data_IF_912222384571
#
_entry.id   IF_912222384571
#
_cell.length_a   1.000
_cell.length_b   1.000
_cell.length_c   1.000
_cell.angle_alpha   90.00
_cell.angle_beta   90.00
_cell.angle_gamma   90.00
#
_symmetry.space_group_name_H-M   'P 1'
#
loop_
_entity.id
_entity.type
_entity.pdbx_description
1 polymer ?
#
# COMPACT_ATOMS: atom_id res chain seq x y z
N UNK A 1 -51.88 51.15 1.61
CA UNK A 1 -51.49 51.91 0.51
C UNK A 1 -50.29 52.19 1.03
N UNK A 2 -49.23 51.98 0.09
CA UNK A 2 -48.16 52.42 -0.41
C UNK A 2 -47.09 52.83 1.15
N UNK A 3 -45.97 51.98 1.03
CA UNK A 3 -44.89 52.11 0.16
C UNK A 3 -44.14 53.73 0.66
N UNK A 4 -42.72 53.90 1.72
CA UNK A 4 -41.79 54.50 0.61
C UNK A 4 -40.48 53.38 1.81
N UNK A 5 -39.33 53.22 0.61
CA UNK A 5 -38.24 52.43 1.54
C UNK A 5 -37.20 52.79 1.76
N UNK A 6 -35.96 52.18 1.99
CA UNK A 6 -34.75 52.53 1.90
C UNK A 6 -33.87 53.37 3.57
N UNK A 7 -32.74 53.12 3.44
CA UNK A 7 -31.69 52.22 3.47
C UNK A 7 -30.30 52.02 4.30
N UNK A 8 -30.10 50.63 4.75
CA UNK A 8 -28.68 50.70 4.96
C UNK A 8 -27.96 49.84 4.18
N UNK A 9 -26.95 49.80 3.99
CA UNK A 9 -26.07 48.77 3.36
C UNK A 9 -25.49 47.41 3.72
N UNK A 10 -26.00 46.02 2.24
CA UNK A 10 -25.67 45.18 3.04
C UNK A 10 -24.32 44.91 3.01
N UNK A 11 -23.48 44.56 3.73
CA UNK A 11 -22.38 44.21 4.18
C UNK A 11 -22.22 42.82 3.18
N UNK A 12 -21.84 42.98 1.87
CA UNK A 12 -21.17 41.50 1.15
C UNK A 12 -20.13 41.29 1.70
N UNK A 13 -21.02 39.60 2.34
CA UNK A 13 -19.97 38.63 3.23
C UNK A 13 -19.11 38.44 1.76
N UNK A 14 -17.81 38.92 1.70
CA UNK A 14 -17.05 37.78 0.86
C UNK A 14 -16.99 36.56 1.09
N UNK A 15 -17.08 35.77 0.55
CA UNK A 15 -17.10 33.82 0.87
C UNK A 15 -15.54 33.76 0.60
N UNK A 16 -14.44 33.79 1.22
CA UNK A 16 -13.61 33.09 0.71
C UNK A 16 -13.44 31.76 0.73
N UNK A 17 -13.37 31.41 -0.35
CA UNK A 17 -13.83 30.17 -0.82
C UNK A 17 -11.93 29.51 -0.82
N UNK A 18 -11.77 29.22 1.00
CA UNK A 18 -10.64 28.74 1.32
C UNK A 18 -10.82 27.13 1.22
N UNK A 19 -10.15 26.48 0.28
CA UNK A 19 -9.57 25.44 0.15
C UNK A 19 -8.46 25.02 0.91
N UNK A 20 -8.68 24.80 2.29
CA UNK A 20 -7.55 23.88 2.71
C UNK A 20 -7.22 22.55 2.48
N UNK A 21 -6.13 22.68 1.31
CA UNK A 21 -4.81 21.86 1.07
C UNK A 21 -4.45 21.53 1.96
N UNK A 22 -4.31 20.11 2.80
CA UNK A 22 -3.50 19.55 3.52
C UNK A 22 -2.82 18.57 3.37
N UNK A 23 -1.40 18.76 3.03
CA UNK A 23 -0.63 17.75 2.87
C UNK A 23 -0.11 16.84 3.88
N UNK A 24 -0.40 15.45 4.33
CA UNK A 24 0.29 14.83 5.27
C UNK A 24 0.30 13.16 5.22
N UNK A 25 1.47 12.71 5.28
CA UNK A 25 1.68 11.55 5.62
C UNK A 25 1.63 10.77 6.89
N UNK A 26 0.25 10.19 7.49
CA UNK A 26 0.11 9.25 8.51
C UNK A 26 -0.23 9.60 9.78
N UNK A 27 0.51 10.80 10.99
CA UNK A 27 -0.24 11.20 11.99
C UNK A 27 -0.78 12.43 12.03
N UNK A 28 -1.08 12.79 10.81
CA UNK A 28 -1.66 14.23 11.00
C UNK A 28 -3.62 14.24 10.76
N UNK A 29 -3.59 12.59 10.09
CA UNK A 29 -5.35 12.13 10.41
C UNK A 29 -6.00 12.14 11.65
N UNK A 30 -5.18 12.02 12.73
CA UNK A 30 -5.48 12.19 14.26
C UNK A 30 -6.27 13.64 14.47
N UNK A 31 -5.53 14.77 13.86
CA UNK A 31 -5.44 16.22 14.05
C UNK A 31 -6.85 16.96 13.79
N UNK A 32 -7.33 16.12 12.45
CA UNK A 32 -8.57 15.97 11.75
C UNK A 32 -9.70 15.73 12.08
N UNK A 33 -9.66 14.39 12.80
CA UNK A 33 -10.36 13.97 13.57
C UNK A 33 -10.81 14.84 14.82
N UNK A 34 -9.89 15.70 15.75
CA UNK A 34 -10.11 16.35 16.64
C UNK A 34 -10.93 17.82 16.63
N UNK A 35 -10.58 18.05 15.32
CA UNK A 35 -10.85 19.41 14.78
C UNK A 35 -12.92 19.68 14.25
N UNK A 36 -13.11 18.70 14.17
CA UNK A 36 -15.30 18.73 13.47
C UNK A 36 -15.74 19.09 14.06
N UNK A 37 -15.72 19.79 15.14
CA UNK A 37 -17.17 21.13 16.00
C UNK A 37 -17.98 21.54 14.84
N UNK A 38 -17.95 21.64 13.45
CA UNK A 38 -18.68 21.73 12.47
C UNK A 38 -18.73 21.07 11.28
N UNK A 39 -19.59 20.67 10.40
CA UNK A 39 -19.68 19.58 9.53
C UNK A 39 -18.60 19.91 8.31
N UNK A 40 -17.72 19.68 8.02
CA UNK A 40 -16.75 20.48 6.89
C UNK A 40 -17.01 19.38 5.36
N UNK A 41 -18.40 18.94 5.37
CA UNK A 41 -18.54 18.09 4.45
C UNK A 41 -19.14 19.12 3.03
N UNK A 42 -18.26 18.62 1.99
CA UNK A 42 -18.72 19.54 1.10
C UNK A 42 -17.61 20.68 0.54
N UNK A 43 -17.02 21.06 1.85
CA UNK A 43 -15.99 22.02 1.60
C UNK A 43 -14.21 21.79 2.15
N UNK A 44 -13.95 21.01 2.20
CA UNK A 44 -12.77 20.54 2.39
C UNK A 44 -12.80 19.30 1.34
N UNK A 45 -11.26 19.18 0.69
CA UNK A 45 -10.67 18.55 -0.37
C UNK A 45 -9.68 17.40 0.96
N UNK A 46 -9.57 16.40 0.91
CA UNK A 46 -9.24 15.50 1.48
C UNK A 46 -7.78 15.10 0.25
N UNK A 47 -6.48 15.72 0.66
CA UNK A 47 -5.48 14.58 -0.20
C UNK A 47 -5.28 13.64 0.77
N UNK A 48 -5.10 12.46 0.28
CA UNK A 48 -3.87 11.66 0.98
C UNK A 48 -2.72 11.68 0.34
N UNK A 49 -1.69 11.43 1.50
CA UNK A 49 -0.18 11.64 0.89
C UNK A 49 -0.12 10.06 1.80
N UNK A 50 0.70 9.01 0.87
CA UNK A 50 1.64 8.03 0.91
C UNK A 50 2.63 8.06 0.88
N UNK A 51 3.41 7.07 1.95
CA UNK A 51 4.72 7.44 1.41
C UNK A 51 5.48 7.27 0.09
N UNK A 52 6.85 7.36 0.25
CA UNK A 52 7.45 7.73 -0.88
C UNK A 52 7.10 6.18 -1.80
N UNK A 53 7.08 5.95 -2.83
CA UNK A 53 6.51 4.79 -3.78
C UNK A 53 7.87 4.48 -4.73
N UNK A 54 7.82 3.06 -5.44
CA UNK A 54 8.72 3.61 -6.55
C UNK A 54 9.26 4.03 -7.60
N UNK A 55 7.55 4.50 -8.06
CA UNK A 55 8.05 5.39 -9.01
C UNK A 55 8.50 6.99 -8.55
N UNK A 56 8.41 7.78 -7.73
CA UNK A 56 8.70 8.82 -6.78
C UNK A 56 10.21 8.04 -6.91
N UNK A 57 10.47 7.36 -6.08
CA UNK A 57 12.10 6.95 -5.91
C UNK A 57 13.23 6.88 -6.93
N UNK A 58 12.30 6.22 -8.19
CA UNK A 58 13.05 6.23 -9.31
C UNK A 58 13.19 7.44 -10.24
N UNK A 59 12.42 8.16 -10.25
CA UNK A 59 12.35 9.89 -10.54
C UNK A 59 13.53 10.70 -9.76
N UNK A 60 13.49 10.08 -8.28
CA UNK A 60 14.52 11.16 -7.52
C UNK A 60 15.87 9.76 -7.53
N UNK A 61 15.82 9.40 -8.13
CA UNK A 61 17.39 8.47 -8.47
C UNK A 61 17.43 7.94 -6.94
N UNK A 62 16.71 7.63 -6.46
CA UNK A 62 16.66 6.34 -5.17
C UNK A 62 16.41 5.36 -5.74
N UNK A 63 17.65 3.91 -5.09
CA UNK A 63 17.56 3.08 -5.71
C UNK A 63 16.45 2.08 -5.15
N UNK A 64 15.76 1.30 -5.77
CA UNK A 64 14.25 0.44 -5.22
C UNK A 64 15.14 -0.18 -4.24
N UNK A 65 16.50 -1.07 -3.73
CA UNK A 65 16.58 -1.75 -2.85
C UNK A 65 16.72 -0.62 -1.13
N UNK A 66 17.34 0.29 -1.94
CA UNK A 66 17.32 2.01 -0.84
C UNK A 66 15.76 1.41 -0.10
N UNK A 67 14.50 1.88 -1.33
CA UNK A 67 13.70 2.02 -0.48
C UNK A 67 12.75 0.73 -0.06
N UNK A 68 13.29 -0.25 -0.34
CA UNK A 68 13.09 -1.60 0.22
C UNK A 68 13.46 -1.56 1.38
N UNK A 69 14.87 -1.59 1.58
CA UNK A 69 15.33 -1.56 2.92
C UNK A 69 14.74 -0.49 4.14
N UNK A 70 14.65 1.14 3.16
CA UNK A 70 14.64 1.78 4.47
C UNK A 70 12.90 2.37 4.61
N UNK A 71 12.21 1.50 3.79
CA UNK A 71 10.99 2.11 3.56
C UNK A 71 10.33 3.95 3.20
N UNK A 72 9.07 3.96 2.42
CA UNK A 72 8.51 5.33 1.91
C UNK A 72 8.58 6.90 2.47
N UNK A 73 8.70 6.17 4.37
CA UNK A 73 8.90 7.76 4.98
C UNK A 73 9.85 8.51 4.68
N UNK A 74 10.08 9.93 4.18
CA UNK A 74 11.30 10.52 4.02
C UNK A 74 12.36 10.32 4.36
N UNK A 75 12.53 10.93 6.06
CA UNK A 75 13.04 10.87 6.82
C UNK A 75 14.27 9.94 7.16
N UNK A 76 13.27 8.51 6.99
CA UNK A 76 14.17 7.32 7.06
C UNK A 76 15.02 7.04 5.89
N UNK A 77 13.57 7.34 4.34
CA UNK A 77 14.68 6.89 3.05
C UNK A 77 15.82 7.52 2.89
N UNK A 78 15.65 8.90 3.56
CA UNK A 78 16.95 9.71 3.48
C UNK A 78 18.08 9.91 3.96
N UNK A 79 17.95 9.26 5.21
CA UNK A 79 18.99 9.22 6.38
C UNK A 79 20.47 8.69 5.68
N UNK A 80 21.55 9.56 6.46
CA UNK A 80 22.74 9.53 5.86
C UNK A 80 23.03 7.89 5.72
N UNK A 81 22.76 6.95 6.79
CA UNK A 81 23.04 5.63 6.80
C UNK A 81 21.73 4.86 7.19
N UNK A 82 22.26 3.27 7.03
CA UNK A 82 20.98 2.79 7.51
C UNK A 82 20.74 2.72 9.29
N UNK A 83 21.78 2.90 10.07
CA UNK A 83 21.49 2.94 11.32
C UNK A 83 20.37 4.13 11.45
N UNK A 84 20.86 5.11 11.70
CA UNK A 84 20.03 6.23 11.92
C UNK A 84 19.00 6.20 11.30
N UNK A 85 18.50 5.59 9.70
CA UNK A 85 17.40 5.23 8.59
C UNK A 85 16.52 4.17 9.98
N UNK A 86 16.99 3.13 10.73
CA UNK A 86 16.36 2.43 11.52
C UNK A 86 16.39 3.05 12.73
N UNK A 87 16.92 3.77 13.40
CA UNK A 87 16.51 4.23 14.60
C UNK A 87 15.42 5.41 14.71
N UNK A 88 15.35 6.12 13.44
CA UNK A 88 14.45 6.90 13.04
C UNK A 88 13.00 5.67 13.11
N UNK A 89 12.34 5.02 12.45
CA UNK A 89 11.68 3.85 11.99
C UNK A 89 11.36 2.97 13.50
N UNK A 90 12.14 2.73 14.19
CA UNK A 90 11.72 2.67 15.72
C UNK A 90 11.05 3.55 16.20
N UNK A 91 12.08 4.90 16.51
CA UNK A 91 11.31 6.04 17.37
C UNK A 91 10.21 6.17 16.77
N UNK A 92 9.85 5.93 15.52
CA UNK A 92 8.30 6.53 14.88
C UNK A 92 7.08 5.24 15.15
N UNK A 93 7.71 3.99 15.26
CA UNK A 93 6.75 2.59 15.60
C UNK A 93 6.41 2.86 17.50
N UNK A 94 7.39 3.72 17.88
CA UNK A 94 6.97 3.73 19.71
C UNK A 94 6.05 5.01 19.85
N UNK A 95 6.77 5.75 19.40
CA UNK A 95 5.54 7.05 18.99
C UNK A 95 4.44 6.71 18.77
N UNK A 96 3.78 6.16 17.64
CA UNK A 96 2.53 5.82 17.05
C UNK A 96 1.61 5.11 18.36
N UNK A 97 2.27 3.62 18.98
CA UNK A 97 2.01 2.96 19.70
C UNK A 97 1.76 3.76 20.76
N UNK A 98 2.29 4.95 21.26
CA UNK A 98 2.50 5.29 22.84
C UNK A 98 1.72 6.47 22.53
N UNK A 99 1.35 6.98 21.37
CA UNK A 99 0.32 8.86 21.41
C UNK A 99 -0.64 8.63 20.55
N UNK A 100 -0.56 7.47 19.19
CA UNK A 100 -1.07 7.58 18.07
C UNK A 100 -2.92 6.51 18.60
N UNK A 101 -1.88 5.42 19.03
CA UNK A 101 -3.03 4.20 18.72
C UNK A 101 -3.67 3.83 19.99
N UNK A 102 -3.33 4.85 20.95
CA UNK A 102 -4.26 4.26 22.23
C UNK A 102 -5.05 5.50 22.40
N UNK A 103 -5.15 6.53 21.68
CA UNK A 103 -6.34 7.75 21.49
C UNK A 103 -7.52 6.74 20.44
N UNK A 104 -7.51 5.66 19.44
CA UNK A 104 -8.54 5.21 19.08
C UNK A 104 -8.62 3.46 19.81
N UNK A 105 -8.00 3.11 20.69
CA UNK A 105 -8.10 1.84 21.46
C UNK A 105 -7.94 1.61 22.29
N UNK A 106 -8.41 3.00 22.82
CA UNK A 106 -8.54 2.68 24.52
C UNK A 106 -8.65 1.74 25.47
N UNK A 107 -8.65 0.59 25.14
CA UNK A 107 -9.12 -0.39 25.85
C UNK A 107 -8.03 -1.44 25.28
N UNK A 108 -6.71 -1.15 24.80
CA UNK A 108 -6.15 -2.04 24.49
C UNK A 108 -4.36 -1.50 24.85
N UNK A 109 -3.99 -1.71 25.47
CA UNK A 109 -2.05 -1.42 26.34
C UNK A 109 -1.54 -1.34 25.13
N UNK A 110 -0.75 -0.02 24.84
CA UNK A 110 0.10 -0.29 23.43
C UNK A 110 1.13 -1.00 23.71
N UNK A 111 1.63 -1.81 24.42
CA UNK A 111 2.36 -2.94 24.00
C UNK A 111 1.64 -4.58 23.33
N UNK A 112 0.07 -4.26 24.12
CA UNK A 112 -0.41 -5.32 23.22
C UNK A 112 -0.31 -5.52 21.62
N UNK A 113 -0.54 -3.56 21.59
CA UNK A 113 -0.85 -3.48 19.82
C UNK A 113 1.07 -3.70 19.36
N UNK A 114 1.57 -3.00 20.11
CA UNK A 114 3.03 -3.66 19.59
C UNK A 114 3.09 -5.11 19.29
N UNK A 115 3.04 -6.15 20.46
CA UNK A 115 3.06 -7.39 19.87
C UNK A 115 1.85 -7.77 19.06
N UNK A 116 0.82 -7.23 18.38
CA UNK A 116 -0.13 -7.28 17.67
C UNK A 116 0.63 -6.73 15.93
N UNK A 117 0.97 -5.99 15.77
CA UNK A 117 1.69 -5.42 14.83
C UNK A 117 3.35 -6.28 14.45
N UNK A 118 3.55 -6.46 15.33
CA UNK A 118 4.79 -7.84 15.10
C UNK A 118 4.50 -9.00 14.88
N UNK A 119 3.61 -9.82 15.20
CA UNK A 119 2.86 -11.10 14.83
C UNK A 119 2.36 -10.48 13.09
N UNK A 120 1.84 -10.05 12.89
CA UNK A 120 1.65 -9.18 11.50
C UNK A 120 2.77 -9.18 10.66
N UNK A 121 3.69 -8.48 10.94
CA UNK A 121 4.94 -8.86 10.26
C UNK A 121 5.43 -10.01 10.32
N UNK A 122 5.43 -11.23 11.32
CA UNK A 122 6.01 -12.37 10.87
C UNK A 122 4.93 -13.23 10.03
N UNK A 123 3.30 -12.39 9.43
CA UNK A 123 3.13 -12.98 8.59
C UNK A 123 2.66 -12.35 7.32
N UNK A 124 3.66 -11.64 7.31
CA UNK A 124 3.53 -10.61 6.05
C UNK A 124 3.48 -11.26 5.05
N UNK A 125 1.96 -11.31 3.85
CA UNK A 125 1.88 -11.90 2.69
C UNK A 125 1.01 -13.18 2.96
N UNK A 126 1.03 -13.40 3.91
CA UNK A 126 0.21 -14.88 4.68
C UNK A 126 -1.16 -14.84 4.72
N UNK A 127 -1.65 -15.73 4.50
CA UNK A 127 -3.36 -15.71 4.70
C UNK A 127 -3.56 -15.36 6.40
N UNK A 128 -4.47 -14.15 6.91
CA UNK A 128 -4.97 -14.53 8.25
C UNK A 128 -5.35 -14.80 8.91
N UNK A 129 -4.58 -15.53 9.83
CA UNK A 129 -5.45 -16.62 10.93
C UNK A 129 -5.90 -15.34 12.07
N UNK A 130 -7.09 -14.83 12.49
CA UNK A 130 -7.40 -14.13 13.48
C UNK A 130 -7.31 -14.94 14.52
N UNK A 131 -8.08 -16.35 14.69
CA UNK A 131 -7.63 -17.56 15.83
C UNK A 131 -6.72 -17.65 16.62
N UNK A 132 -5.27 -17.81 15.47
CA UNK A 132 -4.67 -18.04 15.94
C UNK A 132 -3.75 -16.53 16.85
N UNK A 133 -3.88 -15.64 16.18
CA UNK A 133 -3.39 -14.09 16.88
C UNK A 133 -4.19 -14.14 18.21
N UNK A 134 -5.60 -14.05 17.91
CA UNK A 134 -6.32 -13.86 19.46
C UNK A 134 -5.53 -14.66 20.74
N UNK A 135 -6.00 -15.98 20.21
CA UNK A 135 -5.46 -17.31 21.25
C UNK A 135 -3.98 -16.61 22.10
N UNK A 136 -3.11 -16.30 20.69
CA UNK A 136 -1.47 -15.90 21.22
C UNK A 136 -1.57 -14.64 22.29
N UNK A 137 -2.63 -13.61 21.92
CA UNK A 137 -2.47 -12.25 22.67
C UNK A 137 -3.36 -12.15 24.01
N UNK A 138 -4.15 -13.37 23.97
CA UNK A 138 -5.15 -13.92 25.30
C UNK A 138 -6.54 -12.83 25.06
N UNK A 139 -7.02 -12.47 24.20
CA UNK A 139 -8.28 -12.10 23.65
C UNK A 139 -9.06 -12.09 22.22
N UNK A 140 -10.19 -11.67 22.73
CA UNK A 140 -11.74 -12.82 21.36
C UNK A 140 -10.98 -12.00 19.76
N UNK A 141 -11.44 -13.23 19.06
CA UNK A 141 -11.51 -12.58 17.70
C UNK A 141 -12.03 -11.41 16.87
N UNK A 142 -13.11 -10.86 17.79
CA UNK A 142 -13.81 -9.49 16.98
C UNK A 142 -12.82 -8.51 18.14
N UNK A 143 -12.07 -8.49 18.64
CA UNK A 143 -11.20 -7.65 19.71
C UNK A 143 -10.11 -7.47 18.49
N UNK A 144 -9.68 -8.68 17.88
CA UNK A 144 -8.13 -8.87 16.81
C UNK A 144 -8.89 -7.81 15.77
N UNK A 145 -9.87 -8.26 14.97
CA UNK A 145 -9.99 -7.56 14.07
C UNK A 145 -10.65 -6.33 13.73
N UNK A 146 -11.44 -5.86 14.93
CA UNK A 146 -11.05 -4.36 15.39
C UNK A 146 -9.87 -3.53 15.18
N UNK A 147 -9.02 -4.32 15.98
CA UNK A 147 -7.66 -3.21 15.61
C UNK A 147 -6.68 -3.87 14.50
N UNK A 148 -7.09 -4.76 13.91
CA UNK A 148 -6.42 -5.07 12.19
C UNK A 148 -7.50 -3.74 11.74
N UNK A 149 -8.19 -3.87 11.78
CA UNK A 149 -9.44 -2.43 11.06
C UNK A 149 -8.64 -1.64 11.52
N UNK A 150 -8.66 -0.99 13.06
CA UNK A 150 -7.38 0.56 13.38
C UNK A 150 -6.56 0.37 12.60
N UNK A 151 -5.46 -0.80 12.38
CA UNK A 151 -4.40 -0.23 11.46
C UNK A 151 -4.11 -0.25 10.17
N UNK A 152 -5.57 -0.80 9.62
CA UNK A 152 -5.73 -0.59 8.46
C UNK A 152 -6.09 1.02 7.99
N UNK A 153 -7.32 1.39 8.63
CA UNK A 153 -7.77 2.90 8.38
C UNK A 153 -6.31 3.87 8.86
N UNK A 154 -5.85 3.46 9.74
CA UNK A 154 -4.37 3.88 10.26
C UNK A 154 -3.53 4.38 9.12
N UNK A 155 -3.77 3.12 7.92
CA UNK A 155 -3.09 2.74 6.76
C UNK A 155 -1.33 2.04 7.30
N UNK A 156 -1.26 1.75 8.16
CA UNK A 156 -0.33 0.69 8.34
C UNK A 156 -0.19 -0.89 8.06
N UNK A 157 -1.54 -0.84 8.03
CA UNK A 157 -1.55 -2.39 7.47
C UNK A 157 -2.44 -2.32 6.11
N UNK A 158 -1.82 -3.11 5.56
CA UNK A 158 -2.45 -3.74 4.32
C UNK A 158 -3.40 -4.37 4.15
N UNK A 159 -4.77 -4.75 3.98
CA UNK A 159 -5.72 -6.23 3.90
C UNK A 159 -6.17 -6.57 2.67
N UNK A 160 -5.44 -7.41 1.88
CA UNK A 160 -6.01 -7.67 0.51
C UNK A 160 -6.68 -8.95 0.65
N UNK A 161 -8.08 -8.83 0.17
CA UNK A 161 -9.19 -9.27 0.18
C UNK A 161 -9.21 -10.39 -1.19
N UNK A 162 -9.34 -11.76 -1.29
CA UNK A 162 -9.75 -12.80 -2.29
C UNK A 162 -10.79 -12.15 -3.23
N UNK A 163 -10.35 -11.94 -4.37
CA UNK A 163 -11.09 -11.25 -5.51
C UNK A 163 -12.12 -12.29 -5.54
N UNK A 164 -13.77 -12.78 -5.38
CA UNK A 164 -14.54 -13.16 -4.99
C UNK A 164 -16.10 -13.04 -6.31
N UNK A 165 -15.87 -12.83 -7.32
CA UNK A 165 -16.83 -12.81 -8.09
C UNK A 165 -17.17 -14.56 -8.86
N UNK A 166 -17.91 -14.12 -9.78
CA UNK A 166 -18.79 -15.78 -9.97
C UNK A 166 -18.01 -16.39 -11.12
N UNK A 167 -16.83 -16.39 -10.21
CA UNK A 167 -16.21 -17.71 -10.98
C UNK A 167 -16.39 -19.12 -10.40
N UNK A 168 -17.11 -20.63 -11.08
CA UNK A 168 -17.30 -21.68 -10.36
C UNK A 168 -17.12 -22.40 -9.64
N UNK A 169 -15.57 -21.77 -8.82
CA UNK A 169 -14.45 -22.35 -8.34
C UNK A 169 -14.75 -21.93 -6.91
N UNK A 170 -13.35 -23.43 -6.00
CA UNK A 170 -13.78 -22.78 -4.95
C UNK A 170 -12.70 -21.82 -4.55
N UNK A 171 -13.03 -21.07 -3.82
CA UNK A 171 -11.60 -19.74 -3.60
C UNK A 171 -11.76 -19.25 -2.26
N UNK A 172 -10.10 -19.12 -1.84
CA UNK A 172 -9.72 -18.93 -0.59
C UNK A 172 -10.40 -17.63 0.11
N UNK A 173 -11.10 -17.93 1.05
CA UNK A 173 -11.83 -16.66 2.01
C UNK A 173 -10.95 -15.85 2.81
N UNK A 174 -10.41 -16.15 3.37
CA UNK A 174 -9.45 -15.16 4.15
C UNK A 174 -8.07 -14.41 3.57
N UNK A 175 -8.16 -13.28 4.28
CA UNK A 175 -7.14 -12.04 3.20
C UNK A 175 -6.03 -12.13 3.39
N UNK A 176 -5.19 -12.10 2.53
CA UNK A 176 -3.34 -11.75 2.92
C UNK A 176 -4.14 -10.74 3.65
N UNK A 177 -2.44 -10.22 4.52
CA UNK A 177 -2.25 -9.01 5.48
C UNK A 177 -0.65 -8.82 5.10
N UNK A 178 -0.22 -6.95 5.19
CA UNK A 178 1.01 -6.93 5.18
C UNK A 178 0.82 -5.52 5.76
N UNK A 179 1.99 -5.79 6.84
CA UNK A 179 2.48 -4.56 7.21
C UNK A 179 3.03 -3.47 5.98
N UNK A 180 2.08 -2.45 5.67
CA UNK A 180 2.26 -1.80 4.40
C UNK A 180 3.91 -1.19 3.55
N UNK A 181 4.10 -0.53 4.90
CA UNK A 181 5.63 0.29 4.52
C UNK A 181 6.89 -0.70 4.85
N UNK A 182 7.64 -1.37 3.96
CA UNK A 182 8.41 -2.47 3.98
C UNK A 182 9.76 -1.93 5.31
N UNK A 183 10.00 -0.71 4.93
CA UNK A 183 11.13 0.44 6.83
C UNK A 183 10.42 -0.41 7.77
N UNK A 184 9.44 -0.36 8.08
CA UNK A 184 8.50 -0.38 9.40
C UNK A 184 8.17 -2.03 9.50
N UNK A 185 8.04 -2.98 8.29
CA UNK A 185 7.78 -4.02 8.60
C UNK A 185 9.68 -4.42 9.23
N UNK A 186 10.48 -4.07 8.36
CA UNK A 186 11.55 -4.52 8.92
C UNK A 186 12.32 -4.13 10.40
N UNK A 187 11.64 -2.57 10.42
CA UNK A 187 12.30 -2.59 12.09
C UNK A 187 11.21 -3.34 13.14
N UNK A 188 10.12 -3.69 12.81
CA UNK A 188 9.26 -4.55 13.47
C UNK A 188 10.06 -6.07 13.71
N UNK A 189 10.71 -6.40 12.70
CA UNK A 189 11.77 -8.15 13.00
C UNK A 189 12.83 -7.33 13.00
N UNK A 190 13.41 -6.25 13.42
CA UNK A 190 15.27 -5.93 13.74
C UNK A 190 16.04 -6.20 12.65
N UNK A 191 15.69 -6.13 11.92
CA UNK A 191 16.32 -6.01 10.06
C UNK A 191 16.85 -5.26 9.88
N UNK A 192 18.30 -5.11 10.58
CA UNK A 192 19.27 -3.51 9.91
C UNK A 192 19.58 -3.15 8.74
N UNK A 193 20.35 -4.48 8.25
CA UNK A 193 20.78 -4.47 6.78
C UNK A 193 20.15 -5.24 5.47
N UNK A 194 20.94 -4.82 4.55
CA UNK A 194 20.14 -5.75 3.27
C UNK A 194 20.41 -7.09 3.34
N UNK A 195 21.57 -7.28 4.29
CA UNK A 195 22.25 -9.03 4.26
C UNK A 195 21.18 -9.50 5.49
N UNK A 196 20.77 -8.86 6.08
CA UNK A 196 19.94 -9.60 7.33
C UNK A 196 18.46 -9.89 6.53
N UNK A 197 18.06 -9.09 5.86
CA UNK A 197 17.49 -8.81 5.02
C UNK A 197 16.80 -10.18 4.04
N UNK A 198 18.04 -10.06 3.16
CA UNK A 198 17.92 -11.15 2.74
C UNK A 198 18.30 -12.83 3.21
N UNK A 199 18.87 -12.77 4.03
CA UNK A 199 18.95 -13.95 5.12
C UNK A 199 17.80 -14.12 5.54
N UNK A 200 16.97 -13.51 5.84
CA UNK A 200 15.76 -13.73 6.63
C UNK A 200 14.58 -14.25 6.06
N UNK A 201 13.93 -15.15 6.54
CA UNK A 201 12.83 -16.18 5.36
C UNK A 201 11.49 -14.39 5.09
N UNK A 202 11.82 -13.90 5.85
CA UNK A 202 10.42 -12.95 5.19
C UNK A 202 10.77 -12.59 3.82
N UNK A 203 12.64 -12.31 3.78
CA UNK A 203 12.66 -11.20 2.45
C UNK A 203 12.07 -11.58 1.24
N UNK A 204 11.19 -12.52 0.67
CA UNK A 204 10.23 -12.63 -0.42
C UNK A 204 8.93 -11.95 -0.47
N UNK A 205 8.42 -12.41 0.85
CA UNK A 205 7.67 -11.75 1.32
C UNK A 205 7.24 -10.58 1.52
N UNK A 206 8.19 -9.60 2.02
CA UNK A 206 8.61 -8.52 1.86
C UNK A 206 8.75 -7.98 0.86
N UNK A 207 9.69 -7.87 -0.10
CA UNK A 207 9.64 -7.92 -1.25
C UNK A 207 8.17 -7.40 -2.21
N UNK A 208 7.25 -8.77 -2.07
CA UNK A 208 5.90 -8.69 -2.54
C UNK A 208 4.90 -8.00 -2.08
N UNK A 209 5.49 -7.73 -0.98
CA UNK A 209 4.74 -6.33 -0.02
C UNK A 209 5.02 -4.72 -0.31
N UNK A 210 6.29 -5.04 -0.07
CA UNK A 210 6.95 -3.40 -1.29
C UNK A 210 5.99 -3.08 -2.66
N UNK A 211 6.52 -3.92 -3.28
CA UNK A 211 5.62 -3.84 -4.88
C UNK A 211 4.00 -3.59 -4.77
N UNK A 212 3.05 -4.57 -3.80
CA UNK A 212 1.93 -4.54 -3.59
C UNK A 212 1.34 -3.40 -3.01
N UNK A 213 2.11 -3.07 -2.27
CA UNK A 213 1.90 -0.82 -1.71
C UNK A 213 1.87 0.01 -2.36
N UNK A 214 2.86 -0.11 -3.47
CA UNK A 214 3.21 0.80 -4.47
C UNK A 214 2.42 0.65 -5.53
N UNK A 215 2.01 -0.28 -5.81
CA UNK A 215 0.91 -0.72 -7.11
C UNK A 215 -0.25 -0.26 -6.84
N UNK A 216 -0.47 -0.45 -5.83
CA UNK A 216 -1.77 -0.14 -4.93
C UNK A 216 -2.01 1.55 -4.48
N UNK A 217 -1.10 1.65 -4.49
CA UNK A 217 -0.95 3.50 -4.56
C UNK A 217 -0.90 4.35 -5.95
N UNK A 218 -0.10 3.46 -6.58
CA UNK A 218 -0.24 4.13 -8.71
C UNK A 218 -1.50 3.94 -8.66
N UNK A 219 -2.18 2.41 -8.38
CA UNK A 219 -3.40 2.30 -9.19
C UNK A 219 -4.55 3.73 -8.70
N UNK A 220 -4.61 3.90 -7.72
CA UNK A 220 -5.21 5.08 -6.56
C UNK A 220 -6.71 4.32 -6.59
N UNK A 221 -7.93 5.35 -6.60
CA UNK A 221 -9.19 4.80 -6.25
C UNK A 221 -9.97 4.27 -7.14
N UNK A 222 -9.13 4.33 -8.17
CA UNK A 222 -9.46 4.12 -9.82
C UNK A 222 -9.86 2.18 -10.48
N UNK A 223 -8.74 2.00 -9.58
CA UNK A 223 -8.74 0.12 -9.43
C UNK A 223 -8.69 -0.37 -7.84
N UNK A 224 -9.59 -1.34 -7.82
CA UNK A 224 -9.47 -1.76 -6.69
C UNK A 224 -8.75 -3.24 -6.62
N UNK A 225 -8.02 -3.38 -5.14
CA UNK A 225 -6.93 -4.39 -5.45
C UNK A 225 -7.49 -5.65 -4.39
N UNK A 226 -7.05 -6.70 -5.23
CA UNK A 226 -7.83 -8.12 -4.16
C UNK A 226 -6.25 -8.69 -4.91
N UNK A 227 -6.32 -10.19 -4.23
CA UNK A 227 -5.29 -11.26 -4.85
C UNK A 227 -6.38 -11.97 -5.26
N UNK A 228 -6.45 -12.94 -6.10
CA UNK A 228 -6.81 -14.61 -6.35
C UNK A 228 -6.26 -16.07 -6.03
N UNK A 229 -7.09 -16.78 -5.25
CA UNK A 229 -6.61 -18.23 -5.13
C UNK A 229 -7.43 -19.06 -5.00
N UNK A 230 -8.05 -20.27 -5.88
CA UNK A 230 -8.33 -21.11 -5.81
C UNK A 230 -8.05 -22.09 -4.34
N UNK A 231 -8.88 -23.16 -4.00
CA UNK A 231 -8.42 -24.36 -3.33
C UNK A 231 -7.28 -25.38 -4.19
N UNK A 232 -7.59 -25.36 -5.52
CA UNK A 232 -6.63 -26.23 -6.43
C UNK A 232 -4.77 -25.42 -6.21
N UNK A 233 -4.86 -24.38 -5.61
CA UNK A 233 -3.16 -24.10 -5.88
C UNK A 233 -3.09 -23.03 -7.23
N UNK A 234 -3.91 -22.67 -8.00
CA UNK A 234 -4.02 -21.31 -8.91
C UNK A 234 -3.99 -20.12 -8.26
N UNK A 235 -3.30 -19.23 -8.56
CA UNK A 235 -3.36 -18.12 -7.54
C UNK A 235 -2.45 -17.04 -8.50
N UNK A 236 -2.94 -16.03 -7.81
CA UNK A 236 -2.38 -14.29 -8.80
C UNK A 236 -2.16 -13.89 -7.37
N UNK A 237 -0.41 -12.93 -7.31
CA UNK A 237 -0.07 -12.44 -5.93
C UNK A 237 -1.19 -10.82 -6.20
N UNK A 238 -1.49 -10.01 -6.85
CA UNK A 238 -2.09 -9.08 -7.19
C UNK A 238 -3.20 -9.07 -8.28
N UNK A 239 -4.53 -8.88 -8.28
CA UNK A 239 -5.17 -8.75 -9.03
C UNK A 239 -5.84 -6.76 -8.87
N UNK A 240 -5.88 -6.01 -10.11
CA UNK A 240 -6.62 -4.79 -9.97
C UNK A 240 -7.59 -5.07 -11.00
N UNK A 241 -9.12 -4.66 -9.86
CA UNK A 241 -9.97 -4.55 -10.90
C UNK A 241 -10.91 -3.49 -11.25
N UNK A 242 -11.17 -2.96 -12.17
CA UNK A 242 -11.98 -1.80 -12.69
C UNK A 242 -13.51 -2.45 -13.11
N UNK A 243 -14.22 -1.64 -12.22
CA UNK A 243 -15.47 -1.36 -12.82
C UNK A 243 -16.24 -2.98 -13.00
N UNK A 244 -15.94 -3.93 -11.28
CA UNK A 244 -16.59 -4.94 -11.83
C UNK A 244 -16.05 -6.46 -12.28
N UNK A 245 -14.76 -5.86 -13.13
CA UNK A 245 -14.23 -7.09 -13.84
C UNK A 245 -12.67 -6.56 -13.21
N UNK A 246 -11.75 -7.94 -13.40
CA UNK A 246 -10.24 -7.86 -13.51
C UNK A 246 -9.97 -7.31 -14.79
N UNK A 247 -9.17 -6.24 -14.06
CA UNK A 247 -8.08 -6.38 -15.54
C UNK A 247 -6.95 -6.62 -15.87
N UNK A 248 -6.29 -6.27 -14.50
CA UNK A 248 -4.49 -6.76 -14.61
C UNK A 248 -4.34 -7.65 -13.54
N UNK A 249 -3.69 -8.97 -13.99
CA UNK A 249 -3.14 -9.88 -13.23
C UNK A 249 -1.21 -9.69 -12.96
N UNK A 250 -1.04 -9.86 -11.59
CA UNK A 250 0.76 -9.05 -11.23
C UNK A 250 1.27 -10.00 -10.22
N UNK A 251 2.04 -10.69 -11.13
CA UNK A 251 2.88 -11.97 -10.60
C UNK A 251 3.70 -11.41 -9.54
N UNK A 252 4.32 -11.48 -8.41
CA UNK A 252 5.90 -10.61 -8.28
C UNK A 252 6.57 -11.63 -7.55
N UNK A 253 8.01 -12.06 -8.25
CA UNK A 253 9.01 -12.41 -8.06
C UNK A 253 10.09 -12.05 -7.38
N UNK A 254 10.54 -11.80 -6.47
CA UNK A 254 12.38 -11.78 -5.74
C UNK A 254 13.32 -12.78 -6.55
N UNK A 255 13.65 -12.77 -8.19
CA UNK A 255 14.46 -13.22 -8.32
C UNK A 255 14.98 -12.66 -9.91
N UNK A 256 16.19 -12.52 -9.91
CA UNK A 256 16.79 -12.00 -11.60
C UNK A 256 16.23 -12.76 -12.47
N UNK A 257 15.97 -13.92 -12.71
CA UNK A 257 15.35 -15.42 -13.80
C UNK A 257 13.69 -15.67 -13.06
N UNK A 258 12.77 -14.27 -13.16
CA UNK A 258 11.65 -15.39 -12.57
C UNK A 258 10.91 -16.70 -13.78
N UNK A 259 10.50 -17.35 -12.67
CA UNK A 259 9.62 -18.25 -13.69
C UNK A 259 8.31 -18.34 -13.14
N UNK A 260 7.02 -18.29 -14.23
CA UNK A 260 5.95 -19.00 -13.69
C UNK A 260 5.43 -20.01 -13.31
N UNK A 261 4.53 -20.14 -13.07
CA UNK A 261 3.99 -21.37 -12.51
C UNK A 261 2.77 -21.68 -13.56
N UNK A 262 2.55 -22.99 -13.67
CA UNK A 262 1.21 -23.04 -14.20
C UNK A 262 -0.11 -22.99 -14.10
N UNK A 263 -0.42 -22.40 -12.27
CA UNK A 263 -1.43 -21.93 -11.45
C UNK A 263 -1.63 -20.53 -12.01
N UNK A 264 -0.55 -19.31 -12.22
CA UNK A 264 -0.81 -18.00 -12.49
C UNK A 264 -1.49 -18.44 -13.88
N UNK A 265 -1.08 -18.76 -15.01
CA UNK A 265 -1.85 -18.89 -15.82
C UNK A 265 -3.44 -19.18 -15.97
N UNK A 266 -3.18 -20.02 -15.60
CA UNK A 266 -4.96 -20.83 -14.93
C UNK A 266 -6.27 -19.77 -14.57
N UNK A 267 -5.60 -19.41 -13.87
CA UNK A 267 -5.58 -17.86 -12.89
C UNK A 267 -6.31 -17.23 -13.73
N UNK A 268 -5.36 -16.39 -14.54
CA UNK A 268 -5.47 -15.45 -15.43
C UNK A 268 -6.42 -15.68 -16.21
N UNK A 269 -6.72 -16.93 -16.85
CA UNK A 269 -7.53 -17.58 -17.89
C UNK A 269 -9.13 -17.93 -17.37
N UNK A 270 -8.98 -18.53 -16.19
CA UNK A 270 -10.22 -18.33 -15.44
C UNK A 270 -11.07 -17.18 -14.99
N UNK A 271 -10.11 -15.89 -14.79
CA UNK A 271 -10.48 -14.17 -15.08
C UNK A 271 -10.58 -13.62 -15.96
N UNK A 272 -10.27 -14.51 -17.16
CA UNK A 272 -10.49 -13.37 -18.13
C UNK A 272 -9.29 -12.64 -18.42
N UNK A 273 -8.10 -12.68 -17.69
CA UNK A 273 -7.29 -11.26 -18.02
C UNK A 273 -6.12 -11.84 -18.88
N UNK A 274 -6.42 -10.38 -19.48
CA UNK A 274 -5.09 -10.63 -20.63
C UNK A 274 -4.31 -9.40 -20.18
N UNK A 275 -4.26 -8.54 -19.73
CA UNK A 275 -3.29 -7.63 -18.91
C UNK A 275 -2.52 -8.59 -18.28
N UNK A 276 -1.34 -8.86 -18.13
CA UNK A 276 -0.56 -9.77 -17.09
C UNK A 276 0.72 -9.19 -17.00
N UNK A 277 1.33 -9.23 -15.74
CA UNK A 277 2.92 -8.90 -15.81
C UNK A 277 3.57 -9.90 -14.44
N UNK A 278 4.63 -9.95 -15.10
CA UNK A 278 5.86 -10.22 -13.70
C UNK A 278 6.21 -9.18 -12.92
N UNK A 279 6.01 -8.74 -11.85
CA UNK A 279 7.25 -7.99 -11.45
C UNK A 279 8.35 -8.35 -10.43
N UNK A 280 9.18 -8.11 -10.97
CA UNK A 280 11.00 -8.35 -10.41
C UNK A 280 12.19 -7.34 -10.56
N UNK A 281 13.11 -7.35 -9.81
CA UNK A 281 14.16 -6.51 -9.40
C UNK A 281 14.52 -6.33 -10.81
N UNK A 282 14.96 -7.11 -11.55
CA UNK A 282 15.79 -6.66 -12.82
C UNK A 282 15.51 -5.86 -13.67
N UNK A 283 15.66 -5.60 -15.12
CA UNK A 283 15.79 -4.58 -15.94
C UNK A 283 15.76 -5.41 -17.25
N UNK A 284 15.84 -6.56 -17.85
CA UNK A 284 15.96 -7.40 -18.84
C UNK A 284 14.41 -7.51 -19.02
N UNK A 285 14.45 -7.88 -20.33
CA UNK A 285 13.27 -8.34 -21.10
C UNK A 285 13.47 -9.59 -21.73
N UNK A 286 12.53 -10.69 -21.27
CA UNK A 286 12.87 -11.77 -21.88
C UNK A 286 11.30 -13.08 -22.40
N UNK A 287 11.22 -13.46 -22.81
CA UNK A 287 10.22 -14.26 -22.89
C UNK A 287 9.59 -14.90 -21.90
N UNK A 288 8.36 -14.82 -21.12
CA UNK A 288 8.06 -15.41 -20.02
C UNK A 288 6.89 -16.02 -20.45
N UNK A 289 6.57 -17.55 -20.21
CA UNK A 289 5.48 -18.35 -20.22
C UNK A 289 3.59 -17.48 -19.93
N UNK A 290 2.41 -18.12 -20.26
CA UNK A 290 1.30 -17.22 -19.98
C UNK A 290 0.84 -16.15 -20.13
N UNK A 291 1.63 -15.61 -21.41
CA UNK A 291 1.36 -13.93 -22.16
C UNK A 291 1.93 -13.41 -20.57
N UNK A 292 2.94 -12.89 -20.26
CA UNK A 292 2.75 -12.35 -18.83
C UNK A 292 4.09 -11.34 -19.34
N UNK A 293 3.93 -10.14 -19.28
CA UNK A 293 5.25 -9.60 -19.80
C UNK A 293 6.52 -9.26 -18.22
N UNK A 294 7.69 -9.31 -18.54
CA UNK A 294 8.26 -9.20 -17.25
C UNK A 294 8.57 -7.27 -17.12
N UNK A 295 8.42 -6.97 -16.04
CA UNK A 295 8.06 -5.59 -15.58
C UNK A 295 9.00 -4.78 -14.18
N UNK A 296 9.35 -4.30 -13.88
CA UNK A 296 9.96 -3.60 -12.57
C UNK A 296 8.44 -2.69 -12.08
N UNK A 297 8.32 -2.85 -10.51
CA UNK A 297 7.26 -2.04 -10.08
C UNK A 297 6.92 -0.91 -10.37
N UNK A 298 8.26 -0.36 -10.74
CA UNK A 298 8.07 1.27 -10.72
C UNK A 298 7.37 2.11 -12.27
N UNK A 299 7.46 0.95 -12.97
CA UNK A 299 7.45 0.79 -14.08
C UNK A 299 5.70 0.35 -14.69
N UNK A 300 5.56 -0.55 -13.93
CA UNK A 300 4.02 -0.73 -14.24
C UNK A 300 3.57 0.36 -13.27
N UNK A 301 3.81 0.76 -11.86
CA UNK A 301 2.80 2.13 -11.00
C UNK A 301 2.90 3.30 -12.04
N UNK A 302 3.63 3.81 -12.54
CA UNK A 302 3.82 5.04 -14.31
C UNK A 302 2.79 4.62 -14.98
N UNK A 303 2.29 3.48 -15.42
CA UNK A 303 1.31 3.19 -16.08
C UNK A 303 -0.16 3.19 -15.96
N UNK A 304 0.00 2.80 -14.19
CA UNK A 304 -1.66 2.78 -13.36
C UNK A 304 -1.60 4.16 -13.28
N UNK A 305 -0.75 4.84 -12.60
CA UNK A 305 -0.95 6.21 -12.37
C UNK A 305 -1.33 7.41 -13.59
N UNK A 306 -1.01 7.00 -14.87
CA UNK A 306 -1.38 6.91 -15.71
C UNK A 306 -0.29 7.97 -16.53
N UNK A 307 0.70 7.86 -16.02
CA UNK A 307 2.35 9.17 -16.25
C UNK A 307 2.44 8.39 -18.06
N UNK A 308 1.80 8.36 -18.73
CA UNK A 308 2.03 8.28 -20.18
C UNK A 308 1.78 10.03 -21.01
N UNK A 309 2.74 10.23 -20.79
CA UNK A 309 2.92 12.06 -21.72
C UNK A 309 4.07 12.23 -21.54
N UNK A 310 5.20 11.97 -21.75
CA UNK A 310 6.36 12.36 -21.99
C UNK A 310 7.57 11.87 -21.56
N UNK A 311 8.37 11.07 -22.58
CA UNK A 311 9.66 10.37 -22.28
C UNK A 311 10.06 9.44 -23.81
N UNK A 312 10.87 9.38 -24.87
CA UNK A 312 11.28 8.75 -25.65
C UNK A 312 10.43 8.69 -27.10
N UNK A 313 10.04 10.25 -27.64
CA UNK A 313 10.61 9.85 -28.74
C UNK A 313 11.63 10.94 -28.99
N UNK A 314 13.24 10.25 -28.56
CA UNK A 314 14.02 10.72 -29.76
C UNK A 314 15.16 9.57 -30.10
N UNK A 315 14.38 9.57 -31.57
CA UNK A 315 15.14 8.79 -32.33
C UNK A 315 16.40 9.74 -32.65
N UNK A 316 17.60 8.75 -32.55
CA UNK A 316 18.52 8.28 -33.71
C UNK A 316 17.89 8.91 -35.21
N UNK A 317 18.23 10.05 -35.65
CA UNK A 317 18.61 10.31 -37.12
C UNK A 317 20.02 11.19 -37.25
N UNK A 318 20.93 11.53 -36.93
CA UNK A 318 21.74 11.70 -37.72
C UNK A 318 23.40 11.36 -38.12
N UNK A 319 22.76 10.62 -39.31
CA UNK A 319 24.28 9.68 -39.89
C UNK A 319 23.44 10.63 -41.82
N UNK A 320 23.99 11.61 -41.95
CA UNK A 320 24.59 11.80 -43.72
C UNK A 320 25.04 13.10 -43.22
#
# INVERSE_FOLDING_TARGET
MQDIANNRPRRERKIRDSRIVSHRTGSAALDLMRQSSKTLAGRVAYVDMAPVDTEEAAQAGIADAQLWLRGGFPDSLLASDDRLSLDWRRDFIRSYLERDVPMFAPRMPAEAIGRLWTMLAHQQGGVLNQARIASALGVSNPTIDRYIDLLVDLRLVLRLGPWSGNVGKRLVKSPKVYVRDSGVLHALLELQTMDDLLGHPVGGLSYEGHCIASLVQAAGARRLPYFYRTHAGAEIDLVLEQGGRPEIAIEIKRSTAPSLDKGFGVACDDLGITERYVVYPGTERFPLRHGAGPARAGAVAARLSGARGQVCQGADTAQR
#
